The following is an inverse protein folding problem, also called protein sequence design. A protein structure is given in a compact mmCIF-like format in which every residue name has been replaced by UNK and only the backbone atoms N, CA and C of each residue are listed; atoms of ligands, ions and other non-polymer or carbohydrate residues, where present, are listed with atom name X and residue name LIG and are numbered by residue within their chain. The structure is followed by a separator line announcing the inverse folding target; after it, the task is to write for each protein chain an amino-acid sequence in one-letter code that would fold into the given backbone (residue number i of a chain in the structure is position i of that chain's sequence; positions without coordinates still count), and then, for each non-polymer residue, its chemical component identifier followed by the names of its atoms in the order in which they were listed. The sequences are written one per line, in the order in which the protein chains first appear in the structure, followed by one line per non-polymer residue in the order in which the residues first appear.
data_IF_145408636463
#
_entry.id   IF_145408636463
#
_cell.length_a   1.000
_cell.length_b   1.000
_cell.length_c   1.000
_cell.angle_alpha   90.00
_cell.angle_beta   90.00
_cell.angle_gamma   90.00
#
_symmetry.space_group_name_H-M   'P 1'
#
loop_
_entity.id
_entity.type
_entity.pdbx_description
1 polymer ?
#
# COMPACT_ATOMS: atom_id res chain seq x y z
N UNK A 1 20.25 34.94 49.43
CA UNK A 1 21.32 35.44 50.02
C UNK A 1 22.54 36.26 49.77
N UNK A 2 22.82 35.40 48.28
CA UNK A 2 23.90 36.62 47.88
C UNK A 2 23.51 37.67 46.96
N UNK A 3 22.67 37.89 47.09
CA UNK A 3 21.72 39.01 46.01
C UNK A 3 21.51 40.02 46.77
N UNK A 4 20.98 39.90 48.08
CA UNK A 4 21.20 41.31 48.79
C UNK A 4 22.73 42.04 49.13
N UNK A 5 23.58 40.95 49.43
CA UNK A 5 25.12 41.67 49.46
C UNK A 5 25.20 42.37 48.45
N UNK A 6 25.44 41.99 47.10
CA UNK A 6 25.99 42.87 46.38
C UNK A 6 25.47 44.34 46.13
N UNK A 7 24.03 44.34 45.86
CA UNK A 7 22.89 45.67 46.32
C UNK A 7 23.35 46.64 47.67
N UNK A 8 23.81 46.12 48.63
CA UNK A 8 24.38 47.01 49.79
C UNK A 8 25.66 47.32 50.13
N UNK A 9 26.65 46.33 49.08
CA UNK A 9 28.05 47.10 49.15
C UNK A 9 27.85 47.96 47.67
N UNK A 10 27.01 47.75 47.03
CA UNK A 10 27.18 49.53 45.66
C UNK A 10 26.87 50.22 46.60
N UNK A 11 25.77 50.48 47.68
CA UNK A 11 25.53 51.71 48.46
C UNK A 11 26.55 52.28 49.43
N UNK A 12 26.84 51.72 50.05
CA UNK A 12 28.03 52.20 50.82
C UNK A 12 29.41 52.25 50.13
N UNK A 13 29.58 51.99 48.96
CA UNK A 13 30.83 52.47 48.16
C UNK A 13 30.31 53.60 47.41
N UNK A 14 29.46 54.00 47.20
CA UNK A 14 29.02 55.37 46.52
C UNK A 14 28.96 56.38 47.22
N UNK A 15 29.17 56.45 48.93
CA UNK A 15 29.47 57.36 50.07
C UNK A 15 30.81 57.81 50.19
N UNK A 16 31.76 56.92 49.46
CA UNK A 16 33.11 57.26 49.93
C UNK A 16 34.08 57.47 48.56
N UNK A 17 33.26 58.00 47.50
CA UNK A 17 33.99 58.53 46.13
C UNK A 17 34.69 60.27 46.45
N UNK A 18 36.02 60.06 46.26
CA UNK A 18 37.01 61.18 46.02
C UNK A 18 36.94 61.21 44.51
N UNK A 19 36.15 62.22 43.81
CA UNK A 19 36.31 62.02 42.68
C UNK A 19 37.72 63.03 42.04
N UNK A 20 38.62 62.13 41.60
CA UNK A 20 39.95 62.79 41.15
C UNK A 20 39.12 63.36 39.23
N UNK A 21 39.72 64.82 39.80
CA UNK A 21 39.83 65.40 38.67
C UNK A 21 39.81 64.61 37.68
N UNK A 22 39.83 65.10 35.87
CA UNK A 22 40.02 64.49 34.72
C UNK A 22 41.60 63.76 34.56
N UNK A 23 42.00 63.20 35.50
CA UNK A 23 43.30 62.34 35.06
C UNK A 23 43.32 61.13 36.12
N UNK A 24 42.34 60.38 36.69
CA UNK A 24 42.16 59.45 36.94
C UNK A 24 42.35 58.21 35.81
N UNK A 25 42.96 56.96 36.79
CA UNK A 25 42.50 55.64 35.62
C UNK A 25 41.02 55.27 34.96
N UNK A 26 40.66 54.56 34.01
CA UNK A 26 39.88 54.78 33.64
C UNK A 26 39.15 52.96 33.80
N UNK A 27 37.78 52.99 33.79
CA UNK A 27 37.48 51.64 33.66
C UNK A 27 37.08 51.30 31.94
N UNK A 28 37.29 50.28 31.68
CA UNK A 28 36.40 50.15 30.28
C UNK A 28 37.13 48.54 29.99
N UNK A 29 35.65 48.15 29.10
CA UNK A 29 35.71 46.77 28.96
C UNK A 29 35.31 46.35 27.22
N UNK A 30 35.45 45.62 26.88
CA UNK A 30 35.14 44.65 25.37
C UNK A 30 34.56 43.40 25.83
N UNK A 31 34.15 42.97 24.47
CA UNK A 31 33.16 41.81 24.80
C UNK A 31 33.44 41.02 23.06
N UNK A 32 33.23 39.81 22.88
CA UNK A 32 33.28 39.40 21.94
C UNK A 32 32.47 37.53 22.41
N UNK A 33 31.55 37.27 21.38
CA UNK A 33 31.56 37.86 19.64
C UNK A 33 30.65 39.41 19.84
N UNK A 34 31.07 39.65 18.97
CA UNK A 34 30.51 41.13 18.66
C UNK A 34 28.75 41.50 18.65
N UNK A 35 28.51 40.82 17.82
CA UNK A 35 26.53 40.57 17.93
C UNK A 35 26.22 39.23 18.31
N UNK A 36 26.61 38.96 19.63
CA UNK A 36 25.87 37.52 20.20
C UNK A 36 24.48 37.49 20.24
N UNK A 37 24.34 36.35 19.63
CA UNK A 37 22.85 35.44 20.27
C UNK A 37 22.95 35.00 21.81
N UNK A 38 21.82 34.56 22.12
CA UNK A 38 21.29 33.70 23.06
C UNK A 38 22.07 32.36 23.08
N UNK A 39 22.85 31.59 21.93
CA UNK A 39 23.07 30.61 22.18
C UNK A 39 24.57 30.67 22.59
N UNK A 40 25.32 32.37 21.98
CA UNK A 40 26.74 32.67 22.66
C UNK A 40 27.09 32.74 23.98
N UNK A 41 28.22 32.43 24.16
CA UNK A 41 28.70 32.42 25.44
C UNK A 41 30.03 33.72 25.02
N UNK A 42 29.47 35.12 25.31
CA UNK A 42 29.74 35.94 25.43
C UNK A 42 31.33 36.19 26.56
N UNK A 43 32.49 36.39 25.89
CA UNK A 43 33.68 37.03 26.96
C UNK A 43 33.71 38.28 26.86
N UNK A 44 33.39 38.65 28.24
CA UNK A 44 34.06 40.12 28.65
C UNK A 44 35.36 40.48 28.87
N UNK A 45 36.08 40.82 28.51
CA UNK A 45 37.78 41.71 29.02
C UNK A 45 37.67 42.95 29.45
N UNK A 46 38.05 43.39 30.85
CA UNK A 46 38.67 44.18 31.36
C UNK A 46 40.04 44.78 30.73
N UNK A 47 39.50 46.31 30.19
CA UNK A 47 40.76 47.01 29.35
C UNK A 47 40.49 48.39 30.14
N UNK A 48 40.32 48.10 31.44
CA UNK A 48 40.38 49.24 32.48
C UNK A 48 42.15 49.55 32.32
N UNK A 49 42.52 51.16 33.00
CA UNK A 49 44.29 51.49 33.00
C UNK A 49 44.03 51.02 34.10
N UNK A 50 45.68 50.78 34.47
CA UNK A 50 46.44 50.52 35.76
C UNK A 50 46.26 49.25 36.09
N UNK A 51 46.14 48.22 35.54
CA UNK A 51 45.95 46.91 35.67
C UNK A 51 46.31 46.24 36.99
N UNK A 52 47.89 47.16 36.38
CA UNK A 52 48.81 46.46 37.90
C UNK A 52 47.91 47.11 39.74
N UNK A 53 47.45 47.91 39.88
CA UNK A 53 46.44 49.11 40.82
C UNK A 53 45.22 48.66 41.16
N UNK A 54 44.79 47.55 40.11
CA UNK A 54 43.29 47.04 40.36
C UNK A 54 43.28 45.77 41.83
N UNK A 55 42.41 46.28 42.68
CA UNK A 55 42.06 45.59 43.76
C UNK A 55 40.63 44.60 44.44
N UNK A 56 40.09 45.46 43.10
CA UNK A 56 38.73 44.53 43.11
C UNK A 56 37.68 45.21 41.93
N UNK A 57 37.05 43.80 41.01
CA UNK A 57 36.34 44.07 39.80
C UNK A 57 34.91 43.46 40.74
N UNK A 58 34.08 44.44 39.71
CA UNK A 58 32.35 44.27 39.81
C UNK A 58 31.74 43.93 38.26
N UNK A 59 30.90 42.95 38.13
CA UNK A 59 30.65 43.10 36.37
C UNK A 59 28.79 42.49 37.09
N UNK A 60 28.17 43.39 36.64
CA UNK A 60 26.78 43.51 36.33
C UNK A 60 26.32 42.97 35.03
N UNK A 61 25.98 42.15 34.68
CA UNK A 61 25.51 41.94 32.71
C UNK A 61 24.39 42.67 32.47
N UNK A 62 23.43 42.85 33.50
CA UNK A 62 22.62 43.59 32.69
C UNK A 62 20.88 42.63 33.40
N UNK A 63 21.17 41.32 33.10
CA UNK A 63 20.08 40.32 33.28
C UNK A 63 19.69 39.77 34.77
N UNK A 64 20.15 40.62 35.96
CA UNK A 64 20.43 40.38 37.46
C UNK A 64 21.05 39.35 37.45
N UNK A 65 22.37 39.06 36.90
CA UNK A 65 23.70 38.16 37.19
C UNK A 65 25.03 39.11 36.94
N UNK A 66 26.40 38.82 37.41
CA UNK A 66 27.36 39.63 37.65
C UNK A 66 28.73 38.00 37.98
N UNK A 67 29.88 39.65 37.74
CA UNK A 67 30.80 38.25 38.42
C UNK A 67 32.17 38.96 39.08
N UNK A 68 32.77 38.87 39.74
CA UNK A 68 34.02 39.03 40.22
C UNK A 68 35.43 38.96 39.94
N UNK A 69 35.52 38.24 38.65
CA UNK A 69 36.68 37.46 37.54
C UNK A 69 36.66 38.91 36.64
N UNK A 70 38.24 38.88 36.30
CA UNK A 70 38.76 39.97 35.49
C UNK A 70 38.42 39.47 34.30
N UNK A 71 38.20 38.30 33.67
CA UNK A 71 37.71 38.25 32.03
C UNK A 71 36.57 37.33 32.64
N UNK A 72 35.44 37.72 32.86
CA UNK A 72 34.50 36.81 32.72
C UNK A 72 33.36 36.25 31.96
N UNK A 73 32.93 35.05 31.76
CA UNK A 73 32.27 34.57 30.38
C UNK A 73 30.65 34.63 31.11
N UNK A 74 29.60 35.16 29.97
CA UNK A 74 28.07 35.23 30.10
C UNK A 74 27.81 34.85 29.24
N UNK A 75 26.73 33.90 29.52
CA UNK A 75 25.58 33.43 28.39
C UNK A 75 24.24 34.18 28.93
N UNK A 76 23.31 34.83 27.75
CA UNK A 76 22.01 35.92 28.28
C UNK A 76 21.35 34.64 27.73
N UNK A 77 20.00 34.19 28.41
CA UNK A 77 18.98 33.25 28.25
C UNK A 77 18.05 33.73 27.24
N UNK A 78 17.69 35.11 27.34
CA UNK A 78 16.94 35.53 26.40
C UNK A 78 17.25 37.07 25.55
N UNK A 79 16.77 37.28 24.30
CA UNK A 79 17.41 38.26 23.53
C UNK A 79 16.91 39.59 24.37
N UNK A 80 17.56 41.11 23.39
CA UNK A 80 17.12 41.87 24.38
C UNK A 80 18.61 42.60 24.01
N UNK A 81 18.50 44.21 24.78
CA UNK A 81 19.64 44.98 25.20
C UNK A 81 19.55 45.09 26.37
N UNK A 82 21.28 44.46 27.00
CA UNK A 82 21.22 45.05 28.55
C UNK A 82 22.46 46.03 28.40
N UNK A 83 22.50 46.08 29.35
CA UNK A 83 23.33 47.58 30.01
C UNK A 83 24.43 46.79 30.95
N UNK A 84 25.58 46.43 30.86
CA UNK A 84 26.72 46.09 30.85
C UNK A 84 27.23 46.97 32.24
N UNK A 85 27.77 46.74 33.37
CA UNK A 85 28.47 47.43 34.26
C UNK A 85 29.63 47.06 34.66
N UNK A 86 30.70 47.65 34.59
CA UNK A 86 32.01 47.32 35.56
C UNK A 86 32.19 48.25 36.11
N UNK A 87 32.29 48.18 37.42
CA UNK A 87 32.64 48.46 38.78
C UNK A 87 34.49 48.39 38.79
N UNK A 88 35.70 48.97 38.51
CA UNK A 88 36.74 48.97 39.28
C UNK A 88 37.13 49.52 39.99
N UNK A 89 38.09 49.18 41.18
CA UNK A 89 38.61 49.40 42.45
C UNK A 89 39.94 49.62 41.91
N UNK A 90 40.33 50.97 41.90
CA UNK A 90 41.95 50.83 42.22
C UNK A 90 42.78 50.99 43.92
N UNK A 91 44.04 50.69 44.28
CA UNK A 91 44.28 51.45 45.39
C UNK A 91 45.97 52.52 44.87
N UNK A 92 45.78 53.67 44.59
CA UNK A 92 47.32 54.13 44.10
C UNK A 92 47.46 55.32 45.44
N UNK A 93 48.73 54.87 45.84
CA UNK A 93 49.72 55.07 46.77
C UNK A 93 48.92 55.26 48.14
N UNK A 94 47.99 54.24 48.36
CA UNK A 94 46.82 54.15 50.00
C UNK A 94 45.73 54.71 49.60
N UNK A 95 45.38 55.28 48.21
CA UNK A 95 43.92 55.97 48.51
C UNK A 95 43.07 55.04 47.10
N UNK A 96 42.06 54.83 47.70
CA UNK A 96 41.14 53.99 46.76
C UNK A 96 40.02 54.64 45.81
N UNK A 97 40.69 54.98 44.50
CA UNK A 97 39.54 55.12 43.35
C UNK A 97 39.18 54.59 42.72
N UNK A 98 37.89 54.56 42.45
CA UNK A 98 36.46 54.09 41.47
C UNK A 98 36.40 54.87 40.38
N UNK A 99 35.86 53.95 39.22
CA UNK A 99 35.55 54.11 38.11
C UNK A 99 34.57 53.45 37.78
N UNK A 100 33.78 53.81 36.95
CA UNK A 100 32.50 52.84 36.39
C UNK A 100 32.27 53.33 34.62
N UNK A 101 32.41 51.85 34.46
CA UNK A 101 32.39 52.11 32.67
C UNK A 101 31.11 51.14 32.58
N UNK A 102 30.16 51.91 31.37
CA UNK A 102 28.89 51.07 31.17
C UNK A 102 28.85 51.34 29.84
N UNK A 103 28.41 50.00 28.88
CA UNK A 103 28.09 49.57 27.62
C UNK A 103 26.66 49.05 27.42
N UNK A 104 25.97 49.17 26.48
CA UNK A 104 24.82 48.39 26.21
C UNK A 104 25.21 47.05 24.67
N UNK A 105 25.14 45.73 25.01
CA UNK A 105 25.07 45.01 24.31
C UNK A 105 24.03 44.17 24.03
N UNK A 106 23.38 44.15 22.92
CA UNK A 106 22.53 43.59 22.28
C UNK A 106 22.92 41.98 21.90
N UNK A 107 21.88 41.47 22.36
CA UNK A 107 21.67 39.73 22.36
C UNK A 107 20.61 39.29 21.40
N UNK A 108 20.86 38.59 20.24
CA UNK A 108 20.03 38.89 19.11
C UNK A 108 19.39 37.39 19.55
N UNK A 109 18.04 37.51 19.07
CA UNK A 109 17.20 36.44 18.80
C UNK A 109 17.34 35.55 17.89
N UNK A 110 17.25 34.21 18.24
CA UNK A 110 17.24 33.06 18.00
C UNK A 110 16.05 32.78 17.55
N UNK A 111 15.48 32.39 15.72
CA UNK A 111 14.30 31.90 14.95
C UNK A 111 13.66 30.78 15.84
N UNK A 112 12.47 30.08 16.33
CA UNK A 112 11.74 28.98 16.70
C UNK A 112 12.52 28.12 15.21
N UNK A 113 12.31 26.72 15.79
CA UNK A 113 12.33 25.59 14.97
C UNK A 113 10.94 24.70 14.57
N UNK A 114 10.47 24.93 13.39
CA UNK A 114 9.65 24.36 13.14
C UNK A 114 9.46 22.83 13.22
N UNK A 115 8.31 22.03 13.17
CA UNK A 115 8.16 20.67 13.32
C UNK A 115 6.63 20.47 12.69
N UNK A 116 6.14 20.55 11.46
CA UNK A 116 4.88 19.45 10.80
C UNK A 116 4.45 19.06 10.87
N UNK A 117 5.15 17.63 11.97
CA UNK A 117 4.98 16.42 11.77
C UNK A 117 5.69 15.15 10.62
N UNK A 118 5.02 14.65 10.74
CA UNK A 118 5.71 13.43 9.52
C UNK A 118 4.59 13.43 8.12
N UNK A 119 5.04 12.88 7.32
CA UNK A 119 4.30 12.57 6.00
C UNK A 119 3.90 11.80 6.32
N UNK A 120 1.80 11.76 5.94
CA UNK A 120 0.74 11.17 6.18
C UNK A 120 0.57 10.21 4.55
N UNK A 121 -0.26 9.00 4.42
CA UNK A 121 -0.76 8.22 3.85
C UNK A 121 -2.50 8.06 4.23
N UNK A 122 -3.51 8.41 3.84
CA UNK A 122 -4.76 8.49 4.64
C UNK A 122 -5.83 7.94 3.81
N UNK A 123 -6.92 7.05 4.01
CA UNK A 123 -8.17 6.53 3.66
C UNK A 123 -9.19 7.86 3.87
N UNK A 124 -9.07 8.51 4.53
CA UNK A 124 -9.66 10.03 4.72
C UNK A 124 -9.95 10.90 4.22
N UNK A 125 -10.64 12.02 3.70
CA UNK A 125 -10.37 13.53 3.52
C UNK A 125 -10.10 14.36 4.55
N UNK A 126 -10.58 14.51 6.21
CA UNK A 126 -10.02 14.56 7.15
C UNK A 126 -9.03 13.85 7.87
N UNK A 127 -7.76 15.23 8.06
CA UNK A 127 -6.45 14.83 7.97
C UNK A 127 -6.24 15.78 9.33
N UNK A 128 -5.89 15.29 10.63
CA UNK A 128 -5.19 16.15 11.86
C UNK A 128 -3.75 16.55 11.45
N UNK A 129 -3.81 17.68 12.64
CA UNK A 129 -2.19 18.17 12.08
C UNK A 129 -1.88 18.39 13.27
N UNK A 130 -0.40 18.25 14.08
CA UNK A 130 -0.19 18.54 14.99
C UNK A 130 1.52 19.16 15.14
N UNK A 131 1.70 20.71 15.31
CA UNK A 131 2.85 21.51 15.73
C UNK A 131 3.41 21.32 16.68
N UNK A 132 2.94 21.16 17.92
CA UNK A 132 3.16 21.37 19.09
C UNK A 132 4.92 20.87 19.34
N UNK A 133 5.37 19.90 18.59
CA UNK A 133 7.01 19.46 18.09
C UNK A 133 7.56 20.66 18.64
N UNK A 134 6.68 21.67 17.24
CA UNK A 134 7.93 23.11 17.04
C UNK A 134 8.36 23.28 18.44
N UNK A 135 9.62 23.84 18.67
CA UNK A 135 9.85 25.06 19.52
C UNK A 135 10.93 26.08 19.25
N UNK A 136 11.04 26.86 20.51
CA UNK A 136 12.05 27.90 20.22
C UNK A 136 12.93 28.09 21.53
N UNK A 137 13.87 27.91 20.97
CA UNK A 137 15.42 28.23 21.93
C UNK A 137 15.56 29.13 23.27
N UNK A 138 14.83 30.01 22.99
CA UNK A 138 15.18 31.59 24.25
C UNK A 138 13.89 32.24 23.94
N UNK A 139 12.84 31.54 23.55
CA UNK A 139 11.53 32.68 23.65
C UNK A 139 10.08 31.36 23.61
N UNK A 140 9.33 32.41 23.29
CA UNK A 140 8.39 31.05 23.15
C UNK A 140 7.34 31.50 21.56
N UNK A 141 6.53 30.35 20.88
CA UNK A 141 5.92 30.18 19.91
C UNK A 141 4.58 30.99 19.89
N UNK A 142 4.63 32.20 19.22
CA UNK A 142 2.99 32.90 19.52
C UNK A 142 2.18 32.56 18.22
N UNK A 143 2.64 31.87 17.56
CA UNK A 143 1.79 32.00 15.91
C UNK A 143 1.87 30.32 15.63
N UNK A 144 0.97 29.81 15.01
CA UNK A 144 1.36 28.85 14.42
C UNK A 144 0.28 28.64 13.14
N UNK A 145 0.63 28.89 11.80
CA UNK A 145 0.41 29.30 10.44
C UNK A 145 0.11 27.49 9.59
N UNK A 146 -0.81 27.28 9.08
CA UNK A 146 -0.94 26.15 8.33
C UNK A 146 -1.01 26.78 6.80
N UNK A 147 -0.20 26.30 5.96
CA UNK A 147 -0.76 26.27 4.41
C UNK A 147 -0.90 24.43 3.81
N UNK A 148 -2.92 24.17 3.61
CA UNK A 148 -2.86 22.89 3.50
C UNK A 148 -2.02 21.90 1.94
N UNK A 149 -1.61 23.16 0.91
CA UNK A 149 -1.47 23.00 -0.11
C UNK A 149 -2.01 22.55 -1.33
N UNK A 150 -3.74 23.00 -0.77
CA UNK A 150 -5.12 23.02 -1.47
C UNK A 150 -5.46 24.75 -2.02
N UNK A 151 -4.88 25.48 -1.80
CA UNK A 151 -5.33 27.11 -1.28
C UNK A 151 -5.81 27.40 0.24
N UNK A 152 -5.91 26.34 1.07
CA UNK A 152 -7.28 26.88 2.52
C UNK A 152 -5.88 26.90 3.33
N UNK A 153 -6.02 27.01 4.07
CA UNK A 153 -4.98 27.65 5.24
C UNK A 153 -5.88 27.54 6.76
N UNK A 154 -5.19 27.21 7.85
CA UNK A 154 -5.81 27.72 8.97
C UNK A 154 -4.58 27.84 9.99
N UNK A 155 -4.86 28.36 11.63
CA UNK A 155 -3.90 28.50 12.73
C UNK A 155 -4.47 28.07 13.92
N UNK A 156 -3.11 27.26 14.79
CA UNK A 156 -3.41 26.66 15.70
C UNK A 156 -2.31 25.91 15.96
N UNK A 157 -1.90 25.66 17.22
CA UNK A 157 -0.82 24.74 17.13
C UNK A 157 -1.82 23.13 16.75
N UNK A 158 -3.05 22.86 16.57
CA UNK A 158 -3.36 21.51 16.53
C UNK A 158 -4.55 22.15 15.48
N UNK A 159 -4.74 21.59 14.53
CA UNK A 159 -5.20 21.74 13.97
C UNK A 159 -6.09 20.39 13.20
N UNK A 160 -7.74 20.43 12.05
CA UNK A 160 -7.82 19.60 11.41
C UNK A 160 -8.36 20.28 10.16
N UNK A 161 -7.84 19.64 9.09
CA UNK A 161 -8.21 19.77 7.30
C UNK A 161 -8.88 18.90 6.47
N UNK A 162 -10.40 19.30 6.13
CA UNK A 162 -10.85 18.47 4.95
C UNK A 162 -10.48 18.86 3.44
N UNK A 163 -9.77 18.00 2.84
CA UNK A 163 -9.48 17.97 1.10
C UNK A 163 -10.99 17.85 0.64
N UNK A 164 -10.71 18.47 -0.41
CA UNK A 164 -12.19 17.96 -0.88
C UNK A 164 -11.96 16.86 -2.64
N UNK A 165 -10.76 16.97 -2.51
CA UNK A 165 -10.36 15.60 -3.15
C UNK A 165 -8.97 14.67 -2.56
N UNK A 166 -9.31 13.70 -3.41
CA UNK A 166 -7.82 12.99 -3.52
C UNK A 166 -6.67 13.20 -4.50
N UNK A 167 -5.59 13.17 -3.37
CA UNK A 167 -4.21 13.61 -4.13
C UNK A 167 -3.53 13.55 -3.29
N UNK A 168 -2.02 13.97 -3.69
CA UNK A 168 -1.16 14.57 -2.80
C UNK A 168 -0.48 16.14 -2.17
N UNK A 169 -0.61 16.15 -1.23
CA UNK A 169 -0.24 17.62 -0.92
C UNK A 169 0.68 17.37 -0.09
N UNK A 170 1.34 18.91 -0.42
CA UNK A 170 2.33 19.54 0.49
C UNK A 170 1.98 20.36 1.77
N UNK A 171 2.26 20.06 2.92
CA UNK A 171 1.72 20.80 4.00
C UNK A 171 2.42 21.99 4.37
N UNK A 172 2.46 23.12 4.86
CA UNK A 172 3.32 23.93 5.43
C UNK A 172 2.87 24.61 6.53
N UNK A 173 3.61 24.27 7.76
CA UNK A 173 3.76 24.95 8.92
C UNK A 173 4.31 26.23 8.95
N UNK A 174 4.53 27.42 9.18
CA UNK A 174 5.06 28.34 9.44
C UNK A 174 5.12 28.76 10.89
N UNK A 175 5.56 28.61 12.20
CA UNK A 175 5.67 29.23 13.27
C UNK A 175 6.28 30.39 13.63
N UNK A 176 5.78 31.27 14.21
CA UNK A 176 6.39 32.79 14.92
C UNK A 176 6.59 32.55 16.13
N UNK A 177 7.28 33.38 16.65
CA UNK A 177 8.17 33.82 17.84
C UNK A 177 7.49 34.84 18.59
N UNK A 178 8.14 35.54 20.01
CA UNK A 178 7.34 36.46 20.57
C UNK A 178 8.23 37.65 20.26
N UNK A 179 9.13 37.88 19.72
CA UNK A 179 10.10 38.64 18.92
C UNK A 179 9.99 38.78 17.26
N UNK A 180 9.34 37.99 16.83
CA UNK A 180 8.76 37.86 14.91
C UNK A 180 9.90 37.61 14.42
N UNK A 181 10.49 36.87 15.00
CA UNK A 181 10.88 35.47 13.50
C UNK A 181 10.30 34.23 13.59
N UNK A 182 10.68 33.82 12.39
CA UNK A 182 10.01 32.40 12.22
C UNK A 182 10.57 31.32 11.02
N UNK A 183 10.06 30.33 11.20
CA UNK A 183 10.72 29.39 10.80
C UNK A 183 9.95 28.36 10.03
N UNK A 184 9.74 27.83 9.08
CA UNK A 184 8.70 26.66 8.19
C UNK A 184 9.55 25.17 8.20
N UNK A 185 8.45 24.32 8.26
CA UNK A 185 8.47 23.26 7.79
C UNK A 185 7.58 22.56 6.85
N UNK A 186 7.89 21.50 6.55
CA UNK A 186 6.74 20.71 5.34
C UNK A 186 6.46 19.20 5.92
N UNK A 187 5.46 18.82 5.78
CA UNK A 187 4.85 17.39 5.38
C UNK A 187 4.46 17.16 4.65
N UNK A 188 4.26 15.70 3.66
CA UNK A 188 3.33 15.46 2.67
C UNK A 188 2.17 14.68 3.74
N UNK A 189 1.35 14.87 2.77
CA UNK A 189 -0.51 14.28 2.74
C UNK A 189 -0.80 13.41 1.82
N UNK A 190 -1.16 11.86 1.59
CA UNK A 190 -1.70 11.57 0.47
C UNK A 190 -2.88 11.32 1.14
N UNK A 191 -3.88 11.94 0.18
CA UNK A 191 -5.64 11.45 0.80
C UNK A 191 -5.75 11.01 -0.53
N UNK A 192 -6.15 9.07 -0.04
CA UNK A 192 -6.67 7.97 -1.33
C UNK A 192 -7.55 7.46 -0.87
N UNK A 193 -8.68 7.44 -1.21
CA UNK A 193 -9.97 7.51 -0.48
C UNK A 193 -10.80 6.02 -1.33
N UNK A 194 -10.24 5.68 -2.53
CA UNK A 194 -10.44 4.61 -3.35
C UNK A 194 -10.01 3.43 -3.47
N UNK A 195 -10.91 2.23 -3.14
CA UNK A 195 -9.94 0.98 -3.15
C UNK A 195 -9.02 0.97 -4.84
N UNK A 196 -8.58 -0.38 -4.92
CA UNK A 196 -7.84 -0.74 -6.21
C UNK A 196 -9.18 -1.20 -6.95
N UNK A 197 -8.98 -1.35 -8.38
CA UNK A 197 -9.64 -2.34 -9.12
C UNK A 197 -8.74 -3.21 -9.71
N UNK A 198 -9.16 -4.41 -8.93
CA UNK A 198 -8.53 -5.80 -9.80
C UNK A 198 -8.95 -6.26 -10.74
N UNK A 199 -8.86 -6.79 -12.00
CA UNK A 199 -9.06 -7.53 -13.15
C UNK A 199 -8.08 -9.06 -13.01
N UNK A 200 -8.81 -9.97 -13.54
CA UNK A 200 -8.08 -11.55 -13.40
C UNK A 200 -7.71 -11.67 -15.22
N UNK A 201 -6.84 -12.06 -15.56
CA UNK A 201 -6.69 -12.71 -17.10
C UNK A 201 -6.40 -13.80 -16.63
N UNK A 202 -7.22 -14.91 -17.47
CA UNK A 202 -7.29 -16.50 -17.79
C UNK A 202 -6.70 -16.58 -18.77
N UNK A 203 -5.46 -17.50 -19.10
CA UNK A 203 -5.00 -17.97 -20.08
C UNK A 203 -4.85 -19.79 -20.23
N UNK A 204 -5.67 -20.25 -21.24
CA UNK A 204 -5.79 -21.46 -21.01
C UNK A 204 -5.98 -22.09 -22.58
N UNK A 205 -6.30 -23.28 -23.04
CA UNK A 205 -6.82 -23.75 -23.94
C UNK A 205 -8.06 -23.67 -24.20
N UNK A 206 -8.86 -22.60 -25.15
CA UNK A 206 -10.48 -23.03 -24.94
C UNK A 206 -11.10 -24.53 -25.46
N UNK A 207 -11.97 -24.68 -24.90
CA UNK A 207 -12.45 -25.60 -25.37
C UNK A 207 -14.54 -25.59 -26.00
N UNK A 208 -15.30 -26.16 -25.27
CA UNK A 208 -17.15 -25.62 -25.76
C UNK A 208 -17.38 -24.87 -24.01
N UNK A 209 -18.36 -23.91 -24.24
CA UNK A 209 -19.82 -23.96 -22.81
C UNK A 209 -18.63 -23.52 -21.85
N UNK A 210 -17.69 -22.51 -22.15
CA UNK A 210 -16.24 -21.75 -21.27
C UNK A 210 -15.94 -22.65 -20.58
N UNK A 211 -15.68 -23.94 -20.65
CA UNK A 211 -14.14 -24.64 -20.52
C UNK A 211 -13.22 -24.98 -21.09
N UNK A 212 -11.90 -25.09 -20.28
CA UNK A 212 -10.82 -25.04 -20.85
C UNK A 212 -10.54 -26.32 -20.54
N UNK A 213 -9.59 -27.03 -21.81
CA UNK A 213 -9.19 -28.02 -22.20
C UNK A 213 -7.53 -28.69 -21.70
N UNK A 214 -7.16 -27.36 -21.35
CA UNK A 214 -5.58 -27.23 -20.76
C UNK A 214 -5.70 -26.96 -19.54
N UNK A 215 -4.21 -27.03 -18.55
CA UNK A 215 -4.28 -25.99 -17.48
C UNK A 215 -4.56 -24.60 -17.80
N UNK A 216 -5.09 -23.81 -16.78
CA UNK A 216 -5.26 -22.16 -17.03
C UNK A 216 -4.05 -21.82 -15.89
N UNK A 217 -3.77 -20.92 -17.02
CA UNK A 217 -2.82 -19.71 -15.99
C UNK A 217 -3.53 -18.44 -15.71
N UNK A 218 -3.34 -17.99 -14.11
CA UNK A 218 -4.65 -16.77 -14.04
C UNK A 218 -3.14 -16.01 -13.64
N UNK A 219 -3.34 -14.44 -13.92
CA UNK A 219 -2.65 -13.61 -14.22
C UNK A 219 -4.01 -12.01 -13.68
N UNK A 220 -3.70 -11.89 -12.29
CA UNK A 220 -4.17 -10.51 -12.17
C UNK A 220 -3.05 -9.17 -12.07
N UNK A 221 -4.44 -8.00 -12.50
CA UNK A 221 -3.87 -6.94 -13.20
C UNK A 221 -4.77 -6.07 -12.08
N UNK A 222 -3.98 -4.99 -11.30
CA UNK A 222 -4.51 -4.11 -10.56
C UNK A 222 -4.36 -2.89 -10.87
N UNK A 223 -5.20 -1.94 -11.26
CA UNK A 223 -5.42 -0.24 -11.87
C UNK A 223 -5.39 0.55 -9.97
N UNK A 224 -4.61 1.15 -10.05
CA UNK A 224 -4.43 2.20 -8.21
C UNK A 224 -3.70 3.21 -8.69
N UNK A 225 -4.56 4.70 -8.51
CA UNK A 225 -3.80 6.02 -8.98
C UNK A 225 -3.76 6.59 -7.97
N UNK A 226 -3.85 6.21 -6.84
CA UNK A 226 -3.33 6.89 -5.24
C UNK A 226 -2.37 6.83 -4.30
N UNK A 227 -2.55 5.53 -3.52
CA UNK A 227 -1.46 5.49 -2.41
C UNK A 227 -0.96 4.12 -2.97
N UNK A 228 -0.99 3.74 -3.97
CA UNK A 228 -0.74 2.53 -4.79
C UNK A 228 -0.75 1.11 -3.90
N UNK A 229 -0.71 0.11 -4.57
CA UNK A 229 -1.11 -0.96 -4.22
C UNK A 229 -0.46 -1.97 -2.93
N UNK A 230 -1.11 -2.35 -2.06
CA UNK A 230 -0.39 -2.71 -0.94
C UNK A 230 -0.38 -4.03 -0.61
N UNK A 231 -1.33 -5.07 -1.00
CA UNK A 231 -1.02 -6.11 -1.81
C UNK A 231 -2.76 -7.10 -2.27
N UNK A 232 -2.57 -7.99 -3.03
CA UNK A 232 -3.90 -8.76 -3.64
C UNK A 232 -3.84 -9.86 -3.33
N UNK A 233 -4.96 -10.53 -3.16
CA UNK A 233 -4.87 -12.22 -2.16
C UNK A 233 -6.40 -12.72 -3.03
N UNK A 234 -6.15 -14.06 -3.09
CA UNK A 234 -6.77 -14.79 -3.59
C UNK A 234 -6.93 -15.71 -2.98
N UNK A 235 -8.13 -17.04 -3.38
CA UNK A 235 -8.55 -18.36 -2.45
C UNK A 235 -9.63 -18.89 -3.66
N UNK A 236 -9.09 -20.23 -4.04
CA UNK A 236 -9.66 -21.41 -4.35
C UNK A 236 -10.09 -22.16 -4.06
N UNK A 237 -11.60 -22.27 -4.38
CA UNK A 237 -13.07 -22.71 -3.76
C UNK A 237 -13.02 -22.40 -2.21
N UNK A 238 -12.82 -23.43 -0.98
CA UNK A 238 -13.16 -23.45 -0.04
C UNK A 238 -11.79 -23.26 0.99
N UNK A 239 -10.78 -22.79 -0.08
CA UNK A 239 -9.16 -22.61 0.48
C UNK A 239 -9.13 -21.49 1.12
N UNK A 240 -8.08 -21.07 1.92
CA UNK A 240 -7.38 -20.09 2.65
C UNK A 240 -7.18 -18.89 1.58
N UNK A 241 -7.31 -17.67 2.13
CA UNK A 241 -6.88 -16.52 1.37
C UNK A 241 -5.27 -16.33 1.23
N UNK A 242 -4.94 -16.16 -0.08
CA UNK A 242 -3.29 -16.59 -0.52
C UNK A 242 -2.81 -14.57 -0.95
N UNK A 243 -1.54 -14.13 -0.44
CA UNK A 243 -1.27 -13.15 -1.36
C UNK A 243 -0.69 -13.73 -2.32
N UNK A 244 -1.00 -12.85 -3.39
CA UNK A 244 -0.79 -12.70 -5.05
C UNK A 244 0.62 -12.23 -5.25
N UNK A 245 1.72 -13.14 -5.16
CA UNK A 245 3.08 -12.83 -5.41
C UNK A 245 3.49 -12.82 -7.50
N UNK A 246 2.68 -13.25 -8.05
CA UNK A 246 2.90 -13.71 -9.43
C UNK A 246 1.84 -14.22 -10.22
N UNK A 247 1.74 -15.31 -11.66
CA UNK A 247 0.94 -15.64 -11.74
C UNK A 247 1.25 -17.25 -11.48
N UNK A 248 0.31 -17.85 -11.25
CA UNK A 248 -0.37 -19.30 -10.69
C UNK A 248 -0.60 -20.17 -12.28
N UNK A 249 -1.34 -21.39 -11.74
CA UNK A 249 -1.55 -22.20 -12.42
C UNK A 249 -2.64 -23.28 -11.60
N UNK A 250 -4.05 -23.26 -12.54
CA UNK A 250 -5.18 -23.87 -11.88
C UNK A 250 -5.20 -25.40 -12.71
N UNK A 251 -4.67 -26.53 -12.33
CA UNK A 251 -4.62 -27.46 -13.08
C UNK A 251 -5.47 -28.85 -12.99
N UNK A 252 -6.24 -28.79 -11.53
CA UNK A 252 -7.70 -29.85 -11.29
C UNK A 252 -8.72 -29.81 -12.62
N UNK A 253 -9.33 -30.57 -12.32
CA UNK A 253 -10.52 -31.10 -13.54
C UNK A 253 -11.64 -30.76 -12.54
N UNK A 254 -12.75 -29.44 -13.14
CA UNK A 254 -13.84 -29.40 -12.20
C UNK A 254 -13.81 -27.66 -12.76
N UNK A 255 -15.27 -27.18 -11.79
CA UNK A 255 -15.19 -26.37 -11.70
C UNK A 255 -14.97 -25.57 -10.13
N UNK A 256 -14.29 -24.50 -10.17
CA UNK A 256 -13.45 -24.01 -9.32
C UNK A 256 -13.64 -22.31 -9.53
N UNK A 257 -14.01 -22.23 -7.86
CA UNK A 257 -14.38 -20.75 -7.85
C UNK A 257 -13.21 -20.08 -7.54
N UNK A 258 -12.33 -19.06 -8.59
CA UNK A 258 -11.70 -18.52 -7.88
C UNK A 258 -12.13 -17.07 -7.55
N UNK A 259 -11.88 -16.39 -6.27
CA UNK A 259 -12.12 -14.97 -5.38
C UNK A 259 -10.68 -14.44 -5.30
N UNK A 260 -11.30 -13.02 -5.30
CA UNK A 260 -9.94 -12.08 -4.87
C UNK A 260 -10.64 -10.84 -4.93
N UNK A 261 -9.45 -10.52 -3.97
CA UNK A 261 -9.36 -8.71 -3.76
C UNK A 261 -8.30 -8.14 -3.56
N UNK A 262 -7.95 -7.08 -3.78
CA UNK A 262 -6.55 -5.80 -3.57
C UNK A 262 -7.02 -4.85 -2.23
N UNK A 263 -6.07 -4.49 -1.57
CA UNK A 263 -6.19 -3.17 -0.82
C UNK A 263 -4.97 -2.45 -1.48
N UNK A 264 -5.01 -1.00 -1.08
CA UNK A 264 -3.78 -0.13 -1.26
C UNK A 264 -3.18 0.41 0.02
N UNK A 265 -2.17 1.16 0.09
CA UNK A 265 -1.31 1.60 0.82
C UNK A 265 -2.24 2.52 2.12
N UNK A 266 -2.99 3.29 1.41
CA UNK A 266 -3.82 4.20 2.48
C UNK A 266 -4.98 3.03 3.26
N UNK A 267 -5.26 1.84 3.40
CA UNK A 267 -5.74 0.85 3.75
C UNK A 267 -7.52 0.89 3.18
N UNK A 268 -7.79 1.05 2.02
CA UNK A 268 -8.81 1.03 1.27
C UNK A 268 -8.85 -0.21 0.71
N UNK A 269 -10.22 -1.40 0.60
CA UNK A 269 -10.14 -2.73 0.31
C UNK A 269 -10.99 -2.83 -0.93
N UNK A 270 -11.21 -3.52 -1.71
CA UNK A 270 -12.01 -3.77 -2.60
C UNK A 270 -12.61 -4.65 -2.41
N UNK A 271 -13.85 -4.70 -2.83
CA UNK A 271 -15.29 -5.79 -2.65
C UNK A 271 -14.48 -6.95 -3.50
N UNK A 272 -14.82 -8.00 -3.09
CA UNK A 272 -14.17 -9.66 -3.41
C UNK A 272 -14.74 -9.80 -4.61
N UNK A 273 -14.25 -10.13 -5.79
CA UNK A 273 -14.87 -10.39 -6.84
C UNK A 273 -14.48 -11.87 -6.90
N UNK A 274 -15.35 -12.61 -8.25
CA UNK A 274 -15.79 -13.77 -8.10
C UNK A 274 -15.17 -14.07 -10.07
N UNK A 275 -14.88 -15.30 -10.17
CA UNK A 275 -14.67 -15.64 -11.78
C UNK A 275 -14.87 -17.29 -11.21
N UNK A 276 -15.56 -18.42 -12.52
CA UNK A 276 -15.40 -19.67 -12.06
C UNK A 276 -14.60 -20.04 -13.28
N UNK A 277 -13.55 -20.46 -12.97
CA UNK A 277 -12.89 -21.32 -13.84
C UNK A 277 -13.04 -22.96 -14.50
N UNK A 278 -13.43 -23.48 -15.62
CA UNK A 278 -13.98 -24.80 -15.81
C UNK A 278 -12.85 -25.30 -16.52
N UNK A 279 -12.19 -26.46 -16.10
CA UNK A 279 -11.26 -27.17 -16.65
C UNK A 279 -11.87 -28.85 -16.65
N UNK A 280 -11.38 -29.40 -18.16
CA UNK A 280 -11.87 -30.62 -18.72
C UNK A 280 -10.73 -31.05 -19.71
N UNK A 281 -9.93 -31.89 -19.01
CA UNK A 281 -8.90 -32.07 -20.22
C UNK A 281 -8.58 -33.63 -20.67
N UNK A 282 -9.67 -34.33 -19.96
CA UNK A 282 -10.22 -35.81 -20.23
C UNK A 282 -11.41 -36.33 -21.14
N UNK A 283 -10.93 -36.55 -22.27
CA UNK A 283 -11.86 -36.79 -23.37
C UNK A 283 -12.39 -38.03 -22.50
N UNK A 284 -14.38 -38.06 -23.09
CA UNK A 284 -14.76 -38.98 -22.39
C UNK A 284 -14.29 -41.20 -23.06
N UNK A 285 -14.83 -41.64 -22.59
CA UNK A 285 -14.40 -43.21 -23.10
C UNK A 285 -15.63 -43.96 -23.99
N UNK A 286 -15.56 -44.67 -24.72
CA UNK A 286 -16.47 -44.99 -25.47
C UNK A 286 -16.25 -46.35 -26.16
N UNK A 287 -17.10 -47.42 -26.11
CA UNK A 287 -17.12 -48.80 -26.92
C UNK A 287 -18.29 -48.80 -27.06
N UNK A 288 -18.17 -49.97 -28.40
CA UNK A 288 -19.40 -50.42 -28.95
C UNK A 288 -19.89 -51.75 -28.05
N UNK A 289 -21.18 -52.26 -27.69
CA UNK A 289 -21.58 -53.19 -26.59
C UNK A 289 -22.04 -54.20 -28.29
N UNK A 290 -22.51 -53.33 -29.14
CA UNK A 290 -23.37 -54.23 -29.85
C UNK A 290 -23.37 -53.28 -31.07
N UNK A 291 -22.94 -53.65 -32.26
CA UNK A 291 -22.76 -55.68 -32.56
C UNK A 291 -21.31 -55.08 -32.29
N UNK A 292 -20.57 -56.13 -31.43
CA UNK A 292 -19.32 -56.78 -31.47
C UNK A 292 -18.43 -57.02 -32.73
N UNK A 293 -17.39 -56.79 -32.75
CA UNK A 293 -16.32 -57.30 -34.33
C UNK A 293 -16.43 -58.85 -34.13
N UNK A 294 -16.63 -59.14 -35.55
CA UNK A 294 -16.43 -60.46 -35.49
C UNK A 294 -17.72 -61.65 -35.14
N UNK A 295 -18.48 -61.10 -34.98
CA UNK A 295 -20.08 -61.95 -34.33
C UNK A 295 -20.98 -61.72 -36.02
N UNK A 296 -21.98 -63.07 -36.13
CA UNK A 296 -22.75 -63.00 -36.88
C UNK A 296 -23.95 -62.69 -35.96
N UNK A 297 -25.13 -61.93 -36.31
CA UNK A 297 -26.32 -61.23 -35.89
C UNK A 297 -27.31 -60.99 -36.83
N UNK A 298 -28.35 -62.12 -36.02
CA UNK A 298 -29.64 -62.08 -36.78
C UNK A 298 -30.91 -61.87 -36.20
N UNK A 299 -31.63 -60.87 -36.71
CA UNK A 299 -32.73 -60.16 -36.05
C UNK A 299 -32.51 -59.87 -35.00
N UNK A 300 -31.10 -58.28 -34.63
CA UNK A 300 -30.04 -58.65 -33.36
C UNK A 300 -29.73 -59.53 -32.29
N UNK A 301 -30.09 -60.87 -32.71
CA UNK A 301 -29.47 -61.97 -31.31
C UNK A 301 -28.16 -62.21 -32.07
N UNK A 302 -27.42 -62.46 -31.31
CA UNK A 302 -25.81 -62.77 -31.64
C UNK A 302 -25.95 -64.49 -31.26
N UNK A 303 -25.12 -64.84 -32.60
CA UNK A 303 -25.33 -66.42 -33.26
C UNK A 303 -24.00 -67.47 -32.96
N UNK A 304 -23.46 -66.73 -33.70
CA UNK A 304 -22.00 -67.51 -33.93
C UNK A 304 -20.71 -66.00 -34.32
N UNK A 305 -19.22 -66.46 -33.98
CA UNK A 305 -18.27 -66.12 -33.91
C UNK A 305 -18.17 -66.00 -35.98
N UNK A 306 -17.72 -64.78 -36.30
CA UNK A 306 -16.86 -64.85 -37.62
C UNK A 306 -15.66 -64.92 -37.85
N UNK A 307 -14.76 -65.59 -38.60
CA UNK A 307 -13.47 -64.97 -39.35
C UNK A 307 -12.84 -63.47 -39.27
N UNK A 308 -13.94 -62.70 -40.11
CA UNK A 308 -12.97 -61.33 -40.73
C UNK A 308 -14.26 -60.50 -40.48
N UNK A 309 -15.51 -60.67 -40.88
CA UNK A 309 -16.14 -59.32 -40.55
C UNK A 309 -17.69 -59.47 -39.72
N UNK A 310 -18.27 -58.29 -39.01
CA UNK A 310 -19.18 -58.74 -38.47
C UNK A 310 -20.15 -58.75 -39.46
N UNK A 311 -21.50 -59.68 -39.08
CA UNK A 311 -22.41 -59.90 -40.10
C UNK A 311 -23.90 -59.78 -39.59
N UNK A 312 -24.37 -58.88 -39.91
CA UNK A 312 -25.87 -58.53 -39.75
C UNK A 312 -27.01 -59.10 -40.89
N UNK A 313 -27.83 -60.43 -40.60
CA UNK A 313 -29.14 -59.79 -41.02
C UNK A 313 -30.03 -59.37 -40.18
N UNK A 314 -31.33 -58.51 -40.78
CA UNK A 314 -32.27 -58.04 -40.13
C UNK A 314 -31.91 -56.95 -39.29
N UNK A 315 -32.46 -56.19 -38.46
CA UNK A 315 -32.60 -55.23 -37.72
C UNK A 315 -31.57 -55.57 -36.46
N UNK A 316 -31.20 -54.58 -36.21
CA UNK A 316 -29.98 -54.66 -34.93
C UNK A 316 -30.34 -52.68 -34.01
N UNK A 317 -30.29 -53.12 -32.74
CA UNK A 317 -30.38 -52.19 -31.71
C UNK A 317 -28.48 -52.40 -31.13
N UNK A 318 -28.14 -51.36 -32.08
CA UNK A 318 -26.72 -50.67 -31.69
C UNK A 318 -26.53 -50.23 -30.32
N UNK A 319 -25.57 -50.69 -29.40
CA UNK A 319 -25.38 -50.53 -27.65
C UNK A 319 -24.60 -49.87 -27.92
N UNK A 320 -23.74 -48.88 -27.72
CA UNK A 320 -22.82 -48.41 -26.66
C UNK A 320 -22.69 -48.24 -25.20
N UNK A 321 -21.92 -48.00 -24.68
CA UNK A 321 -21.39 -47.99 -23.54
C UNK A 321 -20.26 -46.87 -23.26
N UNK A 322 -20.78 -45.64 -22.86
CA UNK A 322 -19.77 -44.31 -22.69
C UNK A 322 -20.21 -43.87 -20.97
N UNK A 323 -18.49 -43.05 -21.00
CA UNK A 323 -18.45 -42.78 -19.90
C UNK A 323 -17.62 -41.21 -19.43
N UNK A 324 -17.46 -40.27 -18.77
CA UNK A 324 -16.59 -39.60 -18.69
C UNK A 324 -16.41 -39.13 -16.42
N UNK A 325 -15.11 -38.45 -16.47
CA UNK A 325 -14.52 -38.45 -15.27
C UNK A 325 -15.59 -36.93 -14.90
N UNK A 326 -16.16 -36.35 -15.83
CA UNK A 326 -16.90 -34.78 -15.57
C UNK A 326 -18.40 -35.20 -15.88
N UNK A 327 -18.77 -34.76 -17.05
CA UNK A 327 -20.01 -34.42 -17.72
C UNK A 327 -20.06 -35.28 -18.93
N UNK A 328 -20.85 -36.50 -19.30
CA UNK A 328 -20.81 -36.62 -20.87
C UNK A 328 -22.27 -35.90 -21.26
N UNK A 329 -21.63 -35.29 -22.22
CA UNK A 329 -22.96 -34.48 -23.17
C UNK A 329 -23.86 -35.45 -24.02
N UNK A 330 -23.41 -36.08 -25.01
CA UNK A 330 -23.58 -36.72 -25.81
C UNK A 330 -23.16 -37.98 -26.54
N UNK A 331 -23.78 -39.28 -27.12
CA UNK A 331 -23.50 -39.83 -27.69
C UNK A 331 -23.95 -40.20 -29.30
N UNK A 332 -23.30 -39.97 -30.54
CA UNK A 332 -23.93 -40.00 -31.91
C UNK A 332 -23.01 -40.94 -32.16
N UNK A 333 -24.07 -41.56 -33.05
CA UNK A 333 -24.09 -42.61 -34.01
C UNK A 333 -23.79 -42.51 -35.55
N UNK A 334 -22.71 -42.99 -36.32
CA UNK A 334 -22.45 -42.42 -37.78
C UNK A 334 -22.71 -44.15 -38.43
N UNK A 335 -22.98 -43.58 -39.90
CA UNK A 335 -23.08 -45.06 -40.86
C UNK A 335 -22.14 -44.28 -42.10
N UNK A 336 -20.54 -44.45 -41.93
CA UNK A 336 -20.20 -44.21 -43.85
C UNK A 336 -19.45 -42.66 -43.54
N UNK A 337 -19.38 -42.39 -42.17
CA UNK A 337 -19.33 -40.94 -41.59
C UNK A 337 -20.96 -39.76 -41.52
N UNK A 338 -21.75 -40.32 -41.91
CA UNK A 338 -23.06 -39.64 -42.08
C UNK A 338 -23.80 -39.78 -40.10
N UNK A 339 -23.79 -39.00 -39.69
CA UNK A 339 -24.68 -39.12 -38.47
C UNK A 339 -26.11 -39.55 -38.88
N UNK A 340 -26.47 -40.46 -37.79
CA UNK A 340 -28.09 -41.18 -38.11
C UNK A 340 -28.10 -40.76 -36.70
N UNK A 341 -27.99 -41.29 -35.88
CA UNK A 341 -28.67 -40.56 -34.47
C UNK A 341 -28.34 -39.72 -33.07
N UNK A 342 -28.65 -39.65 -32.38
CA UNK A 342 -27.77 -38.90 -31.28
C UNK A 342 -28.91 -39.82 -29.98
N UNK A 343 -27.96 -39.51 -28.75
CA UNK A 343 -28.75 -40.01 -27.73
C UNK A 343 -28.04 -39.17 -26.30
N UNK A 344 -28.58 -39.02 -25.42
CA UNK A 344 -28.08 -38.06 -24.26
C UNK A 344 -28.51 -38.65 -23.21
N UNK A 345 -29.15 -39.86 -23.07
CA UNK A 345 -29.55 -41.18 -21.90
C UNK A 345 -28.88 -42.22 -21.74
N UNK A 346 -28.04 -42.58 -20.76
CA UNK A 346 -27.68 -44.16 -20.81
C UNK A 346 -28.83 -44.99 -20.55
N UNK A 347 -29.27 -45.82 -21.01
CA UNK A 347 -28.24 -46.83 -21.97
C UNK A 347 -28.35 -46.46 -23.33
N UNK A 348 -27.04 -46.19 -23.97
CA UNK A 348 -27.04 -44.98 -25.68
C UNK A 348 -27.47 -46.34 -26.85
N UNK A 349 -28.15 -46.03 -27.32
CA UNK A 349 -29.16 -47.41 -28.32
C UNK A 349 -29.98 -46.68 -29.40
N UNK A 350 -29.59 -47.20 -30.32
CA UNK A 350 -29.64 -46.93 -31.58
C UNK A 350 -30.21 -47.55 -32.43
N UNK A 351 -32.01 -47.45 -32.85
CA UNK A 351 -32.62 -48.81 -34.11
C UNK A 351 -32.02 -48.72 -35.26
N UNK A 352 -31.17 -49.50 -35.60
CA UNK A 352 -30.40 -49.76 -37.10
C UNK A 352 -31.11 -50.22 -37.73
N UNK A 353 -32.11 -49.73 -39.08
CA UNK A 353 -33.20 -50.29 -39.65
C UNK A 353 -32.76 -50.58 -41.12
N UNK A 354 -33.35 -49.97 -42.20
CA UNK A 354 -33.12 -50.45 -43.54
C UNK A 354 -31.47 -49.89 -43.68
N UNK A 355 -30.73 -50.96 -44.33
CA UNK A 355 -29.45 -50.98 -44.83
C UNK A 355 -28.81 -51.76 -45.72
N UNK A 356 -28.19 -51.72 -46.47
CA UNK A 356 -27.34 -53.25 -47.59
C UNK A 356 -26.02 -52.51 -47.62
N UNK A 357 -25.18 -53.76 -47.56
CA UNK A 357 -23.65 -53.72 -47.82
C UNK A 357 -22.97 -53.54 -46.85
N UNK A 358 -21.26 -53.28 -46.98
CA UNK A 358 -20.19 -53.00 -45.97
C UNK A 358 -20.45 -51.85 -45.69
N UNK A 359 -20.56 -51.89 -43.97
CA UNK A 359 -20.55 -50.17 -43.77
C UNK A 359 -19.47 -50.14 -42.43
N UNK A 360 -19.07 -49.38 -42.28
CA UNK A 360 -18.54 -48.53 -41.10
C UNK A 360 -19.38 -47.87 -40.06
N UNK A 361 -19.50 -48.36 -39.16
CA UNK A 361 -20.67 -47.93 -37.54
C UNK A 361 -19.70 -47.06 -37.05
N UNK A 362 -19.67 -45.68 -36.61
CA UNK A 362 -18.65 -45.36 -35.78
C UNK A 362 -19.78 -44.56 -34.62
N UNK A 363 -19.68 -44.82 -33.20
CA UNK A 363 -19.86 -43.92 -32.30
C UNK A 363 -18.83 -43.09 -31.42
N UNK A 364 -19.39 -41.93 -31.77
CA UNK A 364 -18.74 -40.94 -30.82
C UNK A 364 -18.76 -40.57 -29.79
N UNK A 365 -18.63 -40.45 -28.50
CA UNK A 365 -19.22 -39.94 -27.05
C UNK A 365 -18.13 -38.38 -27.59
N UNK A 366 -19.14 -37.39 -26.63
CA UNK A 366 -18.72 -35.64 -26.64
C UNK A 366 -18.86 -35.46 -24.84
N UNK A 367 -18.06 -34.77 -24.48
CA UNK A 367 -18.36 -34.41 -23.00
C UNK A 367 -19.00 -32.62 -23.55
N UNK A 368 -18.94 -32.41 -22.25
CA UNK A 368 -19.45 -30.55 -22.13
C UNK A 368 -18.35 -29.42 -22.84
N UNK A 369 -16.42 -29.83 -22.53
CA UNK A 369 -15.92 -29.25 -22.79
C UNK A 369 -15.90 -29.25 -24.74
N UNK A 370 -16.20 -30.46 -24.87
CA UNK A 370 -16.30 -30.51 -26.28
C UNK A 370 -15.02 -31.67 -27.19
N UNK A 371 -14.48 -32.23 -25.63
CA UNK A 371 -13.60 -33.42 -26.08
C UNK A 371 -14.07 -34.27 -26.61
N UNK A 372 -13.85 -35.44 -27.49
CA UNK A 372 -14.52 -36.60 -27.87
C UNK A 372 -13.41 -37.96 -28.13
N UNK A 373 -14.11 -38.80 -28.08
CA UNK A 373 -13.46 -40.06 -28.01
C UNK A 373 -14.65 -40.83 -29.35
N UNK A 374 -14.00 -42.00 -30.01
CA UNK A 374 -14.58 -42.99 -31.30
C UNK A 374 -14.30 -44.61 -31.03
N UNK A 375 -14.97 -44.89 -31.54
CA UNK A 375 -15.00 -46.56 -31.21
C UNK A 375 -15.69 -46.82 -32.55
N UNK A 376 -15.26 -47.52 -33.30
CA UNK A 376 -16.22 -48.33 -34.53
C UNK A 376 -16.09 -49.88 -35.36
N UNK A 377 -16.65 -50.47 -35.79
CA UNK A 377 -16.67 -51.44 -36.40
C UNK A 377 -17.38 -51.80 -38.07
N UNK A 378 -16.89 -52.25 -38.80
CA UNK A 378 -16.82 -52.59 -40.29
C UNK A 378 -17.91 -53.82 -40.06
N UNK A 379 -18.61 -53.41 -40.35
CA UNK A 379 -20.22 -54.35 -40.89
C UNK A 379 -20.25 -54.98 -41.86
N UNK A 380 -20.83 -56.05 -42.30
CA UNK A 380 -21.82 -56.63 -43.90
C UNK A 380 -23.22 -56.56 -43.01
N UNK A 381 -24.14 -55.77 -43.85
CA UNK A 381 -25.74 -55.25 -43.39
C UNK A 381 -26.66 -55.65 -44.64
N UNK A 382 -27.30 -56.67 -44.12
CA UNK A 382 -28.42 -56.82 -44.90
C UNK A 382 -29.67 -56.84 -43.95
N UNK A 383 -30.42 -55.62 -44.40
CA UNK A 383 -32.01 -55.43 -43.60
C UNK A 383 -32.95 -54.41 -44.62
N UNK A 384 -33.69 -55.07 -44.58
CA UNK A 384 -34.86 -54.65 -45.44
C UNK A 384 -36.04 -53.52 -44.75
N UNK A 385 -35.95 -53.62 -43.79
CA UNK A 385 -36.87 -53.45 -42.49
C UNK A 385 -36.45 -52.02 -42.20
N UNK A 386 -37.64 -51.30 -41.95
CA UNK A 386 -37.92 -49.76 -41.03
C UNK A 386 -37.21 -49.82 -39.76
N UNK A 387 -36.49 -48.92 -39.36
CA UNK A 387 -36.51 -48.86 -37.83
C UNK A 387 -38.10 -48.68 -37.20
N UNK A 388 -38.35 -49.79 -36.60
CA UNK A 388 -40.30 -49.45 -35.59
C UNK A 388 -39.90 -48.54 -34.79
N UNK A 389 -40.96 -47.44 -34.59
CA UNK A 389 -41.06 -46.14 -33.54
C UNK A 389 -40.17 -44.92 -34.68
N UNK A 390 -40.90 -43.98 -34.20
CA UNK A 390 -40.71 -42.98 -34.53
C UNK A 390 -38.97 -42.65 -32.75
N UNK A 391 -37.81 -42.49 -33.49
CA UNK A 391 -37.41 -42.53 -32.17
C UNK A 391 -37.17 -40.41 -31.91
N UNK A 392 -38.02 -40.95 -31.11
CA UNK A 392 -37.99 -39.10 -30.60
C UNK A 392 -37.00 -39.00 -30.01
N UNK A 393 -35.90 -37.97 -30.23
CA UNK A 393 -34.84 -37.50 -29.12
C UNK A 393 -35.11 -37.75 -27.97
N UNK A 394 -34.51 -38.49 -26.96
CA UNK A 394 -34.82 -38.21 -25.72
C UNK A 394 -33.94 -37.14 -25.25
N UNK A 395 -35.09 -35.98 -24.81
CA UNK A 395 -34.72 -34.91 -24.76
C UNK A 395 -34.99 -34.63 -22.87
N UNK A 396 -33.63 -34.67 -22.53
CA UNK A 396 -33.13 -34.24 -21.15
C UNK A 396 -34.67 -33.54 -20.46
N UNK A 397 -35.26 -34.37 -19.52
CA UNK A 397 -36.61 -33.52 -18.68
C UNK A 397 -35.57 -32.68 -17.68
N UNK A 398 -35.99 -31.29 -18.12
CA UNK A 398 -35.62 -30.15 -17.15
C UNK A 398 -36.27 -30.46 -15.62
N UNK A 399 -36.05 -31.04 -15.17
CA UNK A 399 -36.21 -31.13 -13.42
C UNK A 399 -35.70 -29.74 -13.10
N UNK A 400 -36.83 -29.10 -12.71
CA UNK A 400 -36.62 -28.05 -11.79
C UNK A 400 -36.33 -28.02 -10.48
#
# INVERSE_FOLDING_TARGET
MKKLSIVVSIALILSAISSYGNGGPQASFTWSPPNPSTADIVQFNDTSDDQANITERMWNFGDGSGSTEKNPTHQYKKPGTYTVTLIVIWNISGSTVVDIAKDNITIENQPPIADAGPDQIVNSKTVSFDGRGSSDPDGEITSYEWDFGDGSTASGATVQHTYDSDGIYTVTLNVTDDFGAYDEDTCQVIVDTSPPQTTVKLNGTAGENDWYISNVTVKFVVNETGSGVNATFYKIDNGNWTKYTGSFVISEEGEHLLQFYSDDIAGNVEETKNVTVKIDKTAPLISIETPQQRKFYLFGRSIMPTFRKTIIIGRITVVANASDNLNLKIVKFYVDGDEKYNDTQSPYEWKWGKSIGSKNLTVKAFDDAGLHEADYVEVFIFSLFEARGVQEEKTASSNT
#
